data_IF_783583919008
#
_entry.id   IF_783583919008
#
_cell.length_a   1.000
_cell.length_b   1.000
_cell.length_c   1.000
_cell.angle_alpha   90.00
_cell.angle_beta   90.00
_cell.angle_gamma   90.00
#
_symmetry.space_group_name_H-M   'P 1'
#
loop_
_entity.id
_entity.type
_entity.pdbx_description
1 polymer ?
#
# COMPACT_ATOMS: atom_id res chain seq x y z
N UNK A 1 30.35 20.96 -39.03
CA UNK A 1 29.38 21.34 -38.68
C UNK A 1 28.89 20.33 -37.31
N UNK A 2 29.66 21.21 -35.91
CA UNK A 2 29.35 20.49 -34.53
C UNK A 2 28.03 20.28 -33.88
N UNK A 3 27.13 18.38 -33.86
CA UNK A 3 26.32 18.16 -33.55
C UNK A 3 26.42 18.52 -31.87
N UNK A 4 26.04 19.41 -31.28
CA UNK A 4 25.48 19.42 -29.85
C UNK A 4 25.05 18.12 -29.06
N UNK A 5 25.76 17.64 -28.64
CA UNK A 5 25.06 16.23 -27.74
C UNK A 5 23.99 16.91 -26.82
N UNK A 6 23.03 17.56 -26.86
CA UNK A 6 21.91 17.38 -26.58
C UNK A 6 21.39 17.19 -25.17
N UNK A 7 22.27 17.14 -23.94
CA UNK A 7 22.30 16.38 -22.79
C UNK A 7 20.64 16.72 -21.96
N UNK A 8 19.64 15.72 -22.64
CA UNK A 8 18.31 15.91 -21.92
C UNK A 8 18.52 15.35 -20.61
N UNK A 9 18.45 16.36 -19.78
CA UNK A 9 18.48 16.30 -18.13
C UNK A 9 17.54 15.31 -17.81
N UNK A 10 17.34 13.73 -17.16
CA UNK A 10 16.07 13.55 -17.08
C UNK A 10 15.32 13.98 -16.45
N UNK A 11 14.21 13.26 -16.82
CA UNK A 11 12.80 14.21 -16.01
C UNK A 11 12.71 13.72 -14.56
N UNK A 12 13.31 14.55 -13.70
CA UNK A 12 13.07 14.61 -12.28
C UNK A 12 11.85 13.49 -11.71
N UNK A 13 10.65 14.03 -11.95
CA UNK A 13 9.47 13.21 -11.95
C UNK A 13 9.52 11.61 -12.31
N UNK A 14 9.97 10.96 -13.19
CA UNK A 14 10.42 9.84 -13.64
C UNK A 14 11.24 8.77 -12.57
N UNK A 15 12.47 9.61 -12.38
CA UNK A 15 13.69 9.34 -11.69
C UNK A 15 13.13 9.04 -10.46
N UNK A 16 12.47 9.80 -9.77
CA UNK A 16 11.97 9.74 -7.99
C UNK A 16 10.73 8.80 -8.13
N UNK A 17 10.33 8.41 -9.27
CA UNK A 17 9.27 7.21 -9.33
C UNK A 17 10.36 5.68 -9.19
N UNK A 18 10.86 5.58 -9.95
CA UNK A 18 12.07 4.66 -10.03
C UNK A 18 12.85 4.47 -9.12
N UNK A 19 13.38 5.34 -8.34
CA UNK A 19 13.63 5.58 -7.03
C UNK A 19 13.07 5.17 -6.15
N UNK A 20 11.67 5.34 -6.10
CA UNK A 20 10.85 5.01 -4.99
C UNK A 20 10.31 3.20 -5.05
N UNK A 21 10.00 2.99 -6.38
CA UNK A 21 10.16 1.55 -6.26
C UNK A 21 11.44 1.08 -6.32
N UNK A 22 12.34 0.76 -6.31
CA UNK A 22 13.63 0.81 -6.09
C UNK A 22 13.70 0.47 -4.16
N UNK A 23 13.22 0.82 -3.76
CA UNK A 23 12.98 1.18 -2.02
C UNK A 23 11.68 0.92 -1.76
N UNK A 24 10.88 -0.17 -1.98
CA UNK A 24 9.72 -0.65 -1.82
C UNK A 24 10.41 -2.03 -1.33
N UNK A 25 10.06 -2.44 -0.36
CA UNK A 25 10.81 -3.80 0.06
C UNK A 25 9.26 -4.14 0.67
N UNK A 26 9.41 -5.77 0.94
CA UNK A 26 7.90 -6.58 1.29
C UNK A 26 8.62 -7.54 2.53
N UNK A 27 7.80 -6.88 3.35
CA UNK A 27 8.27 -8.12 4.91
C UNK A 27 6.99 -8.63 5.07
N UNK A 28 6.97 -9.77 5.86
CA UNK A 28 6.25 -10.54 7.03
C UNK A 28 5.25 -8.88 7.91
N UNK A 29 4.18 -8.91 8.59
CA UNK A 29 3.80 -8.12 9.65
C UNK A 29 4.72 -8.17 10.98
N UNK A 30 4.61 -7.30 11.80
CA UNK A 30 5.13 -7.47 13.16
C UNK A 30 4.07 -6.29 14.03
N UNK A 31 3.99 -6.84 15.14
CA UNK A 31 2.92 -5.71 16.00
C UNK A 31 3.15 -4.53 15.90
N UNK A 32 4.46 -3.93 16.22
CA UNK A 32 4.55 -2.59 15.39
C UNK A 32 4.08 -2.18 14.70
N UNK A 33 4.02 -2.30 13.80
CA UNK A 33 2.85 -1.99 12.29
C UNK A 33 1.36 -1.92 12.87
N UNK A 34 0.66 -1.78 13.57
CA UNK A 34 -0.61 -1.97 13.78
C UNK A 34 -0.94 -0.97 13.63
N UNK A 35 -0.72 0.28 14.36
CA UNK A 35 -1.31 1.81 13.90
C UNK A 35 -1.51 1.73 12.50
N UNK A 36 -0.30 1.99 12.02
CA UNK A 36 -0.03 2.04 10.67
C UNK A 36 -0.89 1.43 9.96
N UNK A 37 -1.29 -0.11 9.68
CA UNK A 37 -2.37 -0.55 9.00
C UNK A 37 -3.24 -0.46 9.32
N UNK A 38 -3.90 0.17 10.60
CA UNK A 38 -5.00 0.30 10.93
C UNK A 38 -5.35 1.99 10.35
N UNK A 39 -5.04 2.92 9.99
CA UNK A 39 -5.10 3.95 9.60
C UNK A 39 -4.80 3.85 7.70
N UNK A 40 -3.73 3.11 7.40
CA UNK A 40 -3.59 2.64 5.89
C UNK A 40 -5.11 2.04 5.15
N UNK A 41 -5.87 0.72 6.34
CA UNK A 41 -7.13 0.80 5.83
C UNK A 41 -8.30 1.48 5.96
N UNK A 42 -7.63 2.85 7.13
CA UNK A 42 -9.14 3.69 6.85
C UNK A 42 -9.30 4.27 5.97
N UNK A 43 -8.24 4.64 5.84
CA UNK A 43 -7.68 5.95 4.65
C UNK A 43 -8.21 5.31 3.29
N UNK A 44 -8.32 3.87 3.02
CA UNK A 44 -7.84 3.38 1.92
C UNK A 44 -9.55 3.31 1.76
N UNK A 45 -10.21 3.01 2.73
CA UNK A 45 -11.90 2.72 2.85
C UNK A 45 -12.49 3.88 2.95
N UNK A 46 -11.79 4.99 3.05
CA UNK A 46 -12.98 6.19 3.89
C UNK A 46 -12.59 7.30 2.05
N UNK A 47 -11.30 7.03 1.66
CA UNK A 47 -10.98 7.87 0.44
C UNK A 47 -11.26 7.05 -1.19
N UNK A 48 -10.89 5.94 -0.90
CA UNK A 48 -11.00 5.28 -2.39
C UNK A 48 -12.21 4.67 -2.36
N UNK A 49 -12.76 3.60 -1.54
CA UNK A 49 -14.23 3.27 -2.05
C UNK A 49 -15.43 4.12 -2.12
N UNK A 50 -14.97 5.57 -1.16
CA UNK A 50 -16.54 6.41 -1.09
C UNK A 50 -17.29 6.52 -2.61
N UNK A 51 -15.96 6.47 -3.53
CA UNK A 51 -16.60 6.42 -5.17
C UNK A 51 -17.28 5.48 -5.28
N UNK A 52 -17.63 4.32 -5.08
CA UNK A 52 -17.99 3.17 -5.57
C UNK A 52 -19.03 2.53 -4.71
N UNK A 53 -19.02 3.08 -3.51
CA UNK A 53 -19.68 2.42 -1.96
C UNK A 53 -21.19 3.62 -1.20
N UNK A 54 -21.66 3.13 -0.41
CA UNK A 54 -22.58 4.54 -0.33
C UNK A 54 -21.66 4.80 1.14
N UNK A 55 -21.79 6.06 1.90
CA UNK A 55 -21.25 6.48 2.91
C UNK A 55 -21.41 5.65 3.69
N UNK A 56 -22.91 4.60 4.72
CA UNK A 56 -23.30 4.27 5.25
C UNK A 56 -22.03 2.40 4.82
N UNK A 57 -21.89 2.06 3.84
CA UNK A 57 -21.46 0.69 3.88
C UNK A 57 -19.68 1.32 3.80
N UNK A 58 -19.08 2.23 3.55
CA UNK A 58 -17.65 2.51 3.78
C UNK A 58 -18.17 2.87 5.28
N UNK A 59 -18.97 3.50 6.00
CA UNK A 59 -18.95 3.74 7.60
C UNK A 59 -18.49 2.28 8.55
N UNK A 60 -19.62 1.46 8.00
CA UNK A 60 -19.60 0.07 8.09
C UNK A 60 -18.46 -1.16 8.54
N UNK A 61 -17.83 -0.61 7.24
CA UNK A 61 -16.02 -1.18 6.65
C UNK A 61 -15.11 -0.58 7.85
N UNK A 62 -15.12 0.73 7.87
CA UNK A 62 -14.11 1.46 8.11
C UNK A 62 -14.67 2.77 8.95
N UNK A 63 -15.59 2.18 10.44
CA UNK A 63 -15.63 3.34 10.96
C UNK A 63 -14.65 4.68 12.02
N UNK A 64 -15.15 5.56 12.82
CA UNK A 64 -14.16 6.77 12.48
C UNK A 64 -13.31 6.02 13.62
N UNK A 65 -13.68 5.23 14.12
CA UNK A 65 -12.76 4.28 15.33
C UNK A 65 -11.69 3.51 14.12
N UNK A 66 -10.12 3.91 13.90
CA UNK A 66 -9.78 2.75 13.70
C UNK A 66 -8.96 1.63 14.49
N UNK A 67 -9.64 1.69 15.75
CA UNK A 67 -8.97 0.71 16.66
C UNK A 67 -10.45 -0.17 17.11
N UNK A 68 -11.38 -0.27 16.06
CA UNK A 68 -12.70 -1.31 15.69
C UNK A 68 -12.67 -2.76 16.17
N UNK A 69 -11.44 -3.34 15.47
CA UNK A 69 -11.07 -4.38 15.34
C UNK A 69 -9.78 -4.82 15.99
N UNK A 70 -9.32 -5.76 16.66
CA UNK A 70 -8.01 -6.06 17.27
C UNK A 70 -6.87 -6.33 15.85
N UNK A 71 -6.72 -5.49 15.30
CA UNK A 71 -5.58 -5.93 14.34
C UNK A 71 -4.42 -6.31 14.46
N UNK A 72 -3.78 -6.67 15.63
CA UNK A 72 -2.62 -7.51 16.18
C UNK A 72 -3.45 -9.33 15.67
N UNK A 73 -4.18 -9.20 16.10
CA UNK A 73 -4.66 -10.48 15.97
C UNK A 73 -5.44 -11.39 14.74
N UNK A 74 -5.90 -10.27 13.91
CA UNK A 74 -5.97 -10.17 12.98
C UNK A 74 -5.28 -10.41 11.28
N UNK A 75 -4.39 -9.78 11.53
CA UNK A 75 -2.80 -9.84 11.39
C UNK A 75 -1.74 -10.66 11.14
N UNK A 76 -2.02 -10.94 12.88
CA UNK A 76 -0.87 -12.65 13.17
C UNK A 76 -2.01 -13.45 12.79
N UNK A 77 -2.89 -13.90 12.79
CA UNK A 77 -3.76 -15.12 12.70
C UNK A 77 -3.59 -15.25 11.04
N UNK A 78 -3.14 -14.46 10.13
CA UNK A 78 -2.58 -14.70 8.39
C UNK A 78 -1.06 -14.53 8.22
N UNK A 79 -1.79 -14.81 7.05
CA UNK A 79 0.06 -14.11 6.22
C UNK A 79 -0.22 -13.11 5.73
N UNK A 80 -0.39 -12.65 6.60
CA UNK A 80 -0.04 -10.68 6.27
C UNK A 80 1.45 -10.33 5.85
N UNK A 81 1.71 -10.02 4.86
CA UNK A 81 2.22 -8.87 4.06
C UNK A 81 2.39 -7.62 4.12
N UNK A 82 3.30 -6.54 4.39
CA UNK A 82 3.61 -5.60 4.07
C UNK A 82 4.71 -5.08 3.21
N UNK A 83 3.97 -4.04 2.37
CA UNK A 83 4.96 -2.95 1.48
C UNK A 83 4.96 -2.02 2.30
N UNK A 84 6.71 -1.72 2.31
CA UNK A 84 6.77 -0.15 3.10
C UNK A 84 7.92 0.19 2.30
N UNK A 85 8.49 1.88 2.51
CA UNK A 85 9.44 2.35 1.79
C UNK A 85 10.11 2.97 3.35
N UNK A 86 11.54 3.05 3.62
CA UNK A 86 11.52 3.91 4.79
C UNK A 86 10.84 2.97 6.03
N UNK A 87 10.54 3.79 6.42
CA UNK A 87 9.64 3.05 8.08
C UNK A 87 8.00 3.49 7.91
N UNK A 88 7.65 4.07 6.38
CA UNK A 88 6.35 3.89 6.02
C UNK A 88 5.82 2.85 5.44
N UNK A 89 4.57 2.35 6.22
CA UNK A 89 3.57 1.87 5.60
C UNK A 89 3.09 2.03 4.38
N UNK A 90 3.02 1.33 2.98
CA UNK A 90 2.71 1.73 1.91
C UNK A 90 1.19 0.61 1.56
N UNK A 91 1.75 -0.31 1.70
CA UNK A 91 0.37 -1.48 1.16
C UNK A 91 0.45 -2.48 2.60
N UNK A 92 -0.28 -3.24 2.40
CA UNK A 92 -0.45 -4.06 3.57
C UNK A 92 -1.52 -5.55 2.58
N UNK A 93 -1.09 -6.66 2.66
CA UNK A 93 -1.71 -7.70 1.96
C UNK A 93 -1.88 -9.25 2.79
N UNK A 94 -3.30 -10.18 2.41
CA UNK A 94 -3.36 -11.39 2.98
C UNK A 94 -3.02 -11.79 2.06
N UNK A 95 -1.84 -13.41 1.81
CA UNK A 95 -1.88 -14.37 1.19
C UNK A 95 -2.33 -15.36 1.81
N UNK A 96 -3.50 -16.23 1.09
CA UNK A 96 -3.63 -17.56 1.65
C UNK A 96 -2.58 -18.31 1.51
N UNK A 97 -2.48 -19.77 2.54
CA UNK A 97 -1.22 -20.59 2.08
C UNK A 97 -1.50 -21.49 0.83
N UNK A 98 -3.05 -21.47 -0.08
CA UNK A 98 -2.44 -21.74 -1.39
C UNK A 98 -1.86 -20.99 -2.19
N UNK A 99 -1.36 -19.51 -2.17
CA UNK A 99 -1.01 -18.52 -2.90
C UNK A 99 -1.97 -17.92 -3.32
N UNK A 100 -3.03 -17.74 -2.72
CA UNK A 100 -3.93 -16.85 -3.47
C UNK A 100 -4.08 -15.33 -2.69
N UNK A 101 -3.88 -14.20 -3.27
CA UNK A 101 -3.90 -13.18 -2.61
C UNK A 101 -5.60 -13.07 -1.76
N UNK A 102 -5.91 -12.66 -0.88
CA UNK A 102 -6.64 -12.47 -0.26
C UNK A 102 -7.58 -11.00 -0.15
N UNK A 103 -6.69 -10.24 -0.08
CA UNK A 103 -6.54 -8.94 0.24
C UNK A 103 -5.60 -8.30 -0.15
N UNK A 104 -5.13 -6.91 -0.93
CA UNK A 104 -3.96 -5.70 -1.09
C UNK A 104 -4.71 -4.45 -1.25
N UNK A 105 -4.41 -3.90 -0.07
CA UNK A 105 -4.70 -2.55 -0.02
C UNK A 105 -3.06 -1.56 -0.21
N UNK A 106 -3.27 -0.53 -1.63
CA UNK A 106 -2.03 0.19 -1.98
C UNK A 106 -1.94 1.37 -1.80
N UNK A 107 -1.51 2.05 -0.59
CA UNK A 107 -1.48 3.31 -0.69
C UNK A 107 -1.63 4.40 -1.99
N UNK A 108 -3.04 5.68 -2.01
CA UNK A 108 -3.02 5.52 -3.40
C UNK A 108 -2.13 6.37 -4.08
N UNK A 109 -0.56 6.93 -3.69
CA UNK A 109 0.11 7.16 -4.53
C UNK A 109 0.93 6.61 -4.95
N UNK A 110 0.90 4.97 -5.10
CA UNK A 110 1.53 4.11 -5.24
C UNK A 110 1.00 3.16 -6.46
N UNK A 111 -0.34 3.47 -6.41
CA UNK A 111 -1.05 2.18 -7.50
C UNK A 111 -0.79 2.84 -8.65
N UNK A 112 -0.54 1.50 -9.33
CA UNK A 112 0.45 1.48 -10.95
C UNK A 112 1.94 1.65 -10.90
N UNK A 113 2.58 1.42 -9.69
CA UNK A 113 3.96 1.24 -9.54
C UNK A 113 4.20 -0.51 -9.45
N UNK A 114 3.38 -1.64 -10.29
CA UNK A 114 3.56 -2.67 -10.06
C UNK A 114 3.86 -3.70 -8.95
N UNK A 115 3.24 -3.17 -7.65
CA UNK A 115 2.84 -3.62 -6.52
C UNK A 115 2.38 -5.13 -6.28
N UNK A 116 1.31 -5.40 -7.45
CA UNK A 116 0.84 -6.56 -8.05
C UNK A 116 1.43 -7.44 -9.22
N UNK A 117 2.53 -7.00 -9.46
CA UNK A 117 2.61 -7.71 -10.22
C UNK A 117 4.08 -8.76 -10.56
N UNK A 118 4.70 -8.33 -9.14
CA UNK A 118 5.53 -9.30 -8.97
C UNK A 118 4.84 -11.03 -8.44
N UNK A 119 4.47 -11.71 -9.42
CA UNK A 119 3.80 -13.47 -9.17
C UNK A 119 4.28 -14.50 -10.68
#
# INVERSE_FOLDING_TARGET
>A
MTSEVECKQPDRSQDLREYVNSQIAIRLFEEQDTEQIAQLFHNTVREINIRDYSSNQVRAWAPDNIYFRNWVEVCSSRFTYIAHIMDTIVGFGELEANGHIDCFYCHKNYQGCGIGKQG
#
